data_IF_997064826220
#
_entry.id   IF_997064826220
#
_cell.length_a   1.000
_cell.length_b   1.000
_cell.length_c   1.000
_cell.angle_alpha   90.00
_cell.angle_beta   90.00
_cell.angle_gamma   90.00
#
_symmetry.space_group_name_H-M   'P 1'
#
loop_
_entity.id
_entity.type
_entity.pdbx_description
1 polymer ?
#
# COMPACT_ATOMS: atom_id res chain seq x y z
N UNK A 1 19.22 -10.75 11.82
CA UNK A 1 17.67 -11.03 12.38
C UNK A 1 16.51 -10.03 11.52
N UNK A 2 15.11 -10.04 10.83
CA UNK A 2 14.53 -9.27 10.46
C UNK A 2 14.19 -7.79 11.01
N UNK A 3 14.30 -6.59 10.72
CA UNK A 3 14.59 -5.67 11.06
C UNK A 3 13.00 -4.82 11.15
N UNK A 4 11.93 -5.81 10.33
CA UNK A 4 10.40 -5.96 10.60
C UNK A 4 10.48 -7.02 12.09
N UNK A 5 8.80 -6.23 12.63
CA UNK A 5 8.25 -7.23 13.96
C UNK A 5 7.41 -8.90 13.27
N UNK A 6 7.76 -10.13 14.18
CA UNK A 6 7.03 -10.79 13.98
C UNK A 6 5.28 -11.05 13.27
N UNK A 7 4.85 -10.00 13.79
CA UNK A 7 3.52 -9.40 13.08
C UNK A 7 3.53 -8.87 11.73
N UNK A 8 4.10 -7.94 11.51
CA UNK A 8 4.36 -7.55 10.30
C UNK A 8 4.90 -8.48 9.33
N UNK A 9 5.80 -9.21 9.59
CA UNK A 9 6.23 -10.17 8.34
C UNK A 9 4.89 -11.01 8.33
N UNK A 10 3.95 -11.40 9.36
CA UNK A 10 2.69 -12.25 8.88
C UNK A 10 1.99 -11.53 8.24
N UNK A 11 1.48 -10.47 8.40
CA UNK A 11 0.91 -9.49 7.66
C UNK A 11 1.39 -9.17 6.16
N UNK A 12 2.71 -9.27 6.05
CA UNK A 12 3.19 -8.76 4.54
C UNK A 12 3.20 -9.94 3.87
N UNK A 13 3.06 -11.41 4.72
CA UNK A 13 3.47 -12.85 3.74
C UNK A 13 1.99 -12.99 3.20
N UNK A 14 0.96 -12.63 4.13
CA UNK A 14 -0.65 -12.36 3.72
C UNK A 14 -1.25 -11.42 2.68
N UNK A 15 -0.16 -10.23 2.62
CA UNK A 15 -0.35 -9.12 1.91
C UNK A 15 0.16 -9.73 0.66
N UNK A 16 1.07 -10.49 0.30
CA UNK A 16 1.96 -10.76 -0.91
C UNK A 16 1.08 -12.33 -1.21
N UNK A 17 0.40 -13.14 -0.36
CA UNK A 17 -0.60 -13.92 -1.07
C UNK A 17 -1.84 -13.27 -1.74
N UNK A 18 -2.64 -12.58 -0.74
CA UNK A 18 -3.61 -11.80 -1.22
C UNK A 18 -3.83 -11.02 -2.34
N UNK A 19 -3.20 -9.97 -2.27
CA UNK A 19 -2.97 -9.08 -3.44
C UNK A 19 -1.74 -9.56 -4.40
N UNK A 20 -1.43 -10.90 -4.80
CA UNK A 20 -0.53 -11.13 -6.07
C UNK A 20 -1.32 -10.62 -7.09
N UNK A 21 -2.59 -10.80 -7.55
CA UNK A 21 -3.31 -10.63 -8.66
C UNK A 21 -2.94 -9.08 -8.92
N UNK A 22 -3.42 -8.19 -7.71
CA UNK A 22 -3.24 -6.29 -7.82
C UNK A 22 -1.44 -6.08 -8.32
N UNK A 23 -1.17 -7.02 -7.56
CA UNK A 23 0.65 -6.77 -7.72
C UNK A 23 1.33 -7.25 -8.99
N UNK A 24 0.60 -8.13 -9.98
CA UNK A 24 0.72 -8.79 -11.19
C UNK A 24 0.27 -7.22 -12.27
N UNK A 25 -0.55 -6.96 -11.97
CA UNK A 25 -1.72 -5.84 -12.94
C UNK A 25 -1.03 -4.65 -12.96
N UNK A 26 -0.47 -4.55 -11.93
CA UNK A 26 0.42 -3.14 -11.22
C UNK A 26 2.12 -2.95 -12.34
N UNK A 27 2.52 -4.09 -11.62
CA UNK A 27 3.82 -4.53 -12.73
C UNK A 27 3.63 -4.17 -14.00
N UNK A 28 2.71 -5.33 -14.61
CA UNK A 28 2.29 -5.16 -15.72
C UNK A 28 1.86 -3.72 -16.79
N UNK A 29 1.08 -3.10 -15.97
CA UNK A 29 1.05 -1.77 -16.29
C UNK A 29 2.11 -0.63 -16.72
N UNK A 30 3.01 -0.96 -14.98
CA UNK A 30 4.32 -0.06 -15.13
C UNK A 30 5.19 -0.55 -16.40
N UNK A 31 5.34 -1.53 -16.46
CA UNK A 31 6.22 -1.94 -18.29
C UNK A 31 5.78 -2.00 -18.85
N UNK A 32 4.47 -1.98 -19.40
CA UNK A 32 3.85 -1.54 -21.02
C UNK A 32 4.35 -0.12 -21.18
N UNK A 33 4.35 1.05 -20.46
CA UNK A 33 4.54 2.27 -20.23
C UNK A 33 5.23 3.00 -19.62
N UNK A 34 6.73 2.84 -19.72
CA UNK A 34 8.03 3.55 -19.33
C UNK A 34 7.68 5.19 -19.45
N UNK A 35 7.42 5.40 -20.69
CA UNK A 35 7.49 6.83 -21.21
C UNK A 35 6.71 8.16 -20.68
N UNK A 36 5.06 7.12 -20.21
CA UNK A 36 3.69 7.98 -20.44
C UNK A 36 3.84 8.50 -18.73
N UNK A 37 3.16 9.72 -18.47
CA UNK A 37 2.23 9.84 -16.91
C UNK A 37 1.78 8.71 -16.04
N UNK A 38 2.63 7.53 -15.69
CA UNK A 38 2.57 6.60 -15.11
C UNK A 38 1.49 6.98 -13.89
N UNK A 39 1.41 7.89 -13.04
CA UNK A 39 0.68 8.23 -11.82
C UNK A 39 -1.23 8.18 -12.30
N UNK A 40 -1.26 8.88 -13.84
CA UNK A 40 -2.35 8.96 -14.41
C UNK A 40 -2.36 7.57 -15.14
N UNK A 41 -1.74 7.17 -15.68
CA UNK A 41 -2.21 5.58 -16.69
C UNK A 41 -2.15 4.20 -15.91
N UNK A 42 -1.37 4.22 -14.39
CA UNK A 42 -1.62 3.18 -13.64
C UNK A 42 -2.48 3.39 -12.60
N UNK A 43 -3.30 4.93 -12.09
CA UNK A 43 -3.96 4.82 -11.27
C UNK A 43 -4.96 3.78 -10.58
N UNK A 44 -5.18 3.19 -11.64
CA UNK A 44 -6.32 2.27 -11.37
C UNK A 44 -5.85 1.06 -10.49
N UNK A 45 -4.50 0.29 -11.07
CA UNK A 45 -3.69 -0.85 -10.69
C UNK A 45 -3.74 -0.35 -9.12
N UNK A 46 -2.61 0.72 -9.38
CA UNK A 46 -1.96 1.39 -8.34
C UNK A 46 -3.03 1.44 -7.01
N UNK A 47 -4.03 1.99 -7.25
CA UNK A 47 -5.35 2.21 -5.96
C UNK A 47 -5.88 0.87 -5.64
N UNK A 48 -5.72 -0.32 -6.24
CA UNK A 48 -6.27 -1.51 -6.01
C UNK A 48 -5.44 -2.38 -4.72
N UNK A 49 -4.10 -2.23 -5.25
CA UNK A 49 -2.82 -2.45 -4.31
C UNK A 49 -2.96 -1.97 -2.82
N UNK A 50 -2.82 -0.80 -3.06
CA UNK A 50 -2.76 0.35 -2.07
C UNK A 50 -4.09 0.05 -0.89
N UNK A 51 -4.91 -0.07 -1.96
CA UNK A 51 -6.25 -0.62 -1.22
C UNK A 51 -5.87 -1.82 0.13
N UNK A 52 -4.96 -2.86 -0.27
CA UNK A 52 -4.54 -3.96 -0.02
C UNK A 52 -3.92 -3.18 2.07
N UNK A 53 -2.88 -2.52 1.62
CA UNK A 53 -2.36 -1.71 2.50
C UNK A 53 -3.11 -0.91 3.45
N UNK A 54 -4.00 -0.50 2.97
CA UNK A 54 -4.72 0.39 3.93
C UNK A 54 -5.69 -0.91 4.46
N UNK A 55 -6.18 -1.75 3.98
CA UNK A 55 -7.03 -3.10 4.90
C UNK A 55 -5.89 -3.75 5.48
N UNK A 56 -5.07 -4.07 5.40
CA UNK A 56 -4.37 -5.00 6.48
C UNK A 56 -3.61 -4.54 7.05
N UNK A 57 -2.78 -3.19 7.21
CA UNK A 57 -2.08 -2.29 7.83
C UNK A 57 -2.53 -1.36 8.75
N UNK A 58 -3.03 -0.54 7.76
CA UNK A 58 -3.75 0.86 8.20
C UNK A 58 -5.08 0.60 8.13
N UNK A 59 -5.71 -0.36 8.31
CA UNK A 59 -7.53 -0.47 8.77
C UNK A 59 -7.84 0.46 9.68
N UNK A 60 -7.20 0.79 10.70
CA UNK A 60 -7.67 2.17 11.52
C UNK A 60 -7.96 3.39 11.14
N UNK A 61 -6.49 3.94 10.93
CA UNK A 61 -6.69 5.15 10.32
C UNK A 61 -7.38 5.16 8.86
N UNK A 62 -7.62 4.33 8.10
CA UNK A 62 -8.57 4.57 7.20
C UNK A 62 -10.21 4.26 7.41
N UNK A 63 -10.52 3.55 8.26
CA UNK A 63 -11.79 3.49 8.61
C UNK A 63 -12.08 5.03 9.10
N UNK A 64 -11.27 5.55 9.88
CA UNK A 64 -11.78 7.13 10.76
C UNK A 64 -11.62 7.80 9.39
N UNK A 65 -10.72 7.35 8.69
CA UNK A 65 -10.43 8.96 7.32
C UNK A 65 -12.26 8.60 6.98
N UNK A 66 -12.20 6.95 6.24
CA UNK A 66 -13.49 7.27 6.02
C UNK A 66 -14.76 7.98 6.50
N UNK A 67 -14.73 7.64 7.54
CA UNK A 67 -15.60 7.62 8.51
C UNK A 67 -15.96 9.44 8.43
N UNK A 68 -15.07 10.21 8.53
CA UNK A 68 -14.72 11.31 8.67
C UNK A 68 -15.09 11.75 7.11
N UNK A 69 -14.87 11.60 6.03
CA UNK A 69 -15.28 11.82 4.40
C UNK A 69 -16.20 11.84 4.82
N UNK A 70 -17.11 10.65 4.93
CA UNK A 70 -18.66 10.67 5.07
C UNK A 70 -19.62 11.96 5.52
N UNK A 71 -18.80 12.35 6.60
CA UNK A 71 -19.36 13.38 8.11
C UNK A 71 -19.13 14.52 6.91
N UNK A 72 -18.06 14.99 6.69
CA UNK A 72 -17.80 16.05 5.87
C UNK A 72 -18.35 17.14 4.56
N UNK A 73 -18.34 15.70 4.15
CA UNK A 73 -19.08 15.46 2.30
C UNK A 73 -18.07 16.38 1.86
N UNK A 74 -18.34 17.72 0.59
CA UNK A 74 -17.30 18.45 0.11
C UNK A 74 -16.35 19.15 0.74
N UNK A 75 -16.47 18.97 1.67
CA UNK A 75 -15.45 19.83 2.72
C UNK A 75 -14.23 19.14 3.10
N UNK A 76 -14.44 17.84 2.89
CA UNK A 76 -13.74 16.75 3.42
C UNK A 76 -12.42 16.76 3.37
N UNK A 77 -11.66 17.96 2.40
CA UNK A 77 -10.15 18.05 2.24
C UNK A 77 -9.66 18.90 3.36
N UNK A 78 -10.45 19.66 4.23
CA UNK A 78 -10.00 20.65 4.75
C UNK A 78 -10.39 20.09 6.41
N UNK A 79 -11.60 19.40 6.18
CA UNK A 79 -12.04 19.09 7.58
C UNK A 79 -11.96 18.02 8.05
N UNK A 80 -11.39 16.80 7.41
CA UNK A 80 -10.71 15.99 7.80
C UNK A 80 -8.86 15.63 7.00
N UNK A 81 -8.56 17.52 7.52
CA UNK A 81 -6.85 17.11 6.87
C UNK A 81 -5.99 16.10 8.28
N UNK A 82 -6.98 16.22 9.33
CA UNK A 82 -5.97 15.32 10.69
C UNK A 82 -5.79 13.94 10.39
N UNK A 83 -6.87 13.30 10.05
CA UNK A 83 -6.99 12.18 9.87
C UNK A 83 -6.75 11.36 8.50
N UNK A 84 -6.60 12.33 7.34
CA UNK A 84 -5.55 12.06 6.07
C UNK A 84 -4.47 12.20 5.76
N UNK A 85 -4.08 12.78 7.16
CA UNK A 85 -2.24 12.55 7.25
C UNK A 85 -2.07 11.47 8.04
N UNK A 86 -2.83 10.94 9.37
CA UNK A 86 -2.59 9.93 9.98
C UNK A 86 -2.65 8.78 8.79
N UNK A 87 -3.18 8.20 7.68
CA UNK A 87 -3.74 7.58 7.14
C UNK A 87 -2.23 7.85 6.39
N UNK A 88 -2.08 8.86 5.66
CA UNK A 88 -0.59 8.92 4.93
C UNK A 88 0.72 8.49 5.59
N UNK A 89 0.85 8.84 6.98
CA UNK A 89 2.29 8.24 7.54
C UNK A 89 1.49 7.28 7.95
N UNK A 90 0.81 6.61 8.38
CA UNK A 90 0.79 4.58 8.47
C UNK A 90 0.81 4.20 6.67
N UNK A 91 0.88 4.68 5.68
CA UNK A 91 0.91 3.90 4.65
C UNK A 91 2.56 4.13 4.12
N UNK A 92 3.00 5.40 4.50
CA UNK A 92 4.32 5.63 4.01
C UNK A 92 5.27 4.82 5.22
N UNK A 93 4.84 4.28 6.31
CA UNK A 93 5.49 3.57 7.05
C UNK A 93 5.96 2.09 6.12
N UNK A 94 4.22 1.48 6.48
CA UNK A 94 4.16 0.40 5.94
C UNK A 94 4.73 -0.16 4.20
N UNK A 95 4.68 0.87 3.31
CA UNK A 95 5.58 0.89 2.41
C UNK A 95 7.16 0.42 2.54
N UNK A 96 7.29 1.14 3.43
CA UNK A 96 8.87 1.70 3.77
C UNK A 96 9.11 0.37 4.22
N UNK A 97 8.66 -0.41 5.43
CA UNK A 97 8.51 -1.73 5.72
C UNK A 97 8.62 -3.00 4.99
N UNK A 98 7.36 -2.78 3.68
CA UNK A 98 7.00 -3.65 2.85
C UNK A 98 8.14 -4.02 1.70
N UNK A 99 9.03 -2.51 1.44
CA UNK A 99 10.02 -2.58 0.63
C UNK A 99 11.51 -3.50 1.60
N UNK A 100 11.81 -3.10 2.92
CA UNK A 100 12.62 -4.05 3.50
C UNK A 100 12.49 -5.48 3.79
N UNK A 101 11.15 -5.98 3.91
CA UNK A 101 10.38 -7.50 3.89
C UNK A 101 11.34 -7.87 2.51
N UNK A 102 10.69 -7.42 1.54
CA UNK A 102 11.10 -7.88 0.12
C UNK A 102 12.42 -7.87 -0.24
N UNK A 103 13.02 -7.31 0.05
CA UNK A 103 14.65 -6.90 -0.07
C UNK A 103 15.40 -8.31 0.96
N UNK A 104 14.71 -8.34 2.53
CA UNK A 104 15.46 -10.12 2.81
C UNK A 104 14.67 -10.88 2.26
N UNK A 105 13.27 -11.05 1.53
CA UNK A 105 13.09 -12.20 0.91
C UNK A 105 13.91 -12.60 -0.37
N UNK A 106 14.30 -11.77 -0.98
CA UNK A 106 14.53 -11.49 -2.33
C UNK A 106 16.44 -11.97 -1.98
N UNK A 107 16.99 -12.11 -0.89
CA UNK A 107 18.18 -12.07 -0.73
C UNK A 107 18.23 -13.40 -0.16
N UNK A 108 17.33 -13.75 0.65
CA UNK A 108 16.80 -15.31 0.93
C UNK A 108 16.60 -16.61 0.11
N UNK A 109 15.88 -15.98 -0.90
CA UNK A 109 16.14 -17.04 -2.52
C UNK A 109 16.50 -16.01 -3.66
N UNK A 110 17.59 -15.91 -3.53
CA UNK A 110 18.34 -15.31 -5.31
C UNK A 110 17.58 -15.82 -6.37
N UNK A 111 16.82 -16.81 -6.71
CA UNK A 111 16.67 -17.50 -7.57
C UNK A 111 14.86 -17.27 -8.19
N UNK A 112 14.20 -16.23 -7.00
CA UNK A 112 12.55 -15.83 -7.04
C UNK A 112 12.58 -14.66 -8.66
N UNK A 113 13.42 -14.37 -8.58
CA UNK A 113 13.16 -12.92 -10.20
C UNK A 113 13.36 -13.67 -11.24
#
# INVERSE_FOLDING_TARGET
MSRNTKEFNQKADRFAEEYKEQRVALEQCLQSRINDDINFVCQRQKSAYLEGIAKLFCKKEYDTGVMCQRAAGDRWATDCFKENVAFGQCTDRVLKQLYVYNLEQSQKNPRAN
#
